data_IF_572343052585
#
_entry.id   IF_572343052585
#
_cell.length_a   1.000
_cell.length_b   1.000
_cell.length_c   1.000
_cell.angle_alpha   90.00
_cell.angle_beta   90.00
_cell.angle_gamma   90.00
#
_symmetry.space_group_name_H-M   'P 1'
#
loop_
_entity.id
_entity.type
_entity.pdbx_description
1 polymer ?
#
# COMPACT_ATOMS: atom_id res chain seq x y z
N UNK A 1 4.68 20.23 41.29
CA UNK A 1 5.08 19.77 40.18
C UNK A 1 4.22 17.78 39.49
N UNK A 2 4.19 17.50 40.70
CA UNK A 2 2.51 16.35 40.21
C UNK A 2 1.96 16.38 39.38
N UNK A 3 1.35 17.52 39.69
CA UNK A 3 -0.05 17.81 38.81
C UNK A 3 -0.25 18.12 37.96
N UNK A 4 0.89 18.41 37.28
CA UNK A 4 1.75 19.00 35.62
C UNK A 4 2.01 17.48 35.48
N UNK A 5 1.91 16.90 36.24
CA UNK A 5 2.53 15.25 34.92
C UNK A 5 0.74 14.59 34.68
N UNK A 6 -0.27 14.93 35.77
CA UNK A 6 -1.33 13.91 35.45
C UNK A 6 -2.46 14.88 34.35
N UNK A 7 -1.98 15.71 34.23
CA UNK A 7 -2.75 17.03 32.70
C UNK A 7 -2.14 16.69 31.34
N UNK A 8 -0.86 16.15 31.56
CA UNK A 8 -0.40 15.86 30.15
C UNK A 8 -0.27 14.22 30.48
N UNK A 9 -0.86 13.48 30.97
CA UNK A 9 -1.27 11.75 30.48
C UNK A 9 -3.02 11.87 30.78
N UNK A 10 -3.24 13.06 30.91
CA UNK A 10 -5.04 13.42 30.93
C UNK A 10 -5.83 13.24 29.56
N UNK A 11 -6.25 11.89 29.23
CA UNK A 11 -7.38 11.68 28.04
C UNK A 11 -7.15 11.84 26.30
N UNK A 12 -6.19 11.63 26.01
CA UNK A 12 -6.46 11.12 24.24
C UNK A 12 -7.08 9.99 24.75
N UNK A 13 -8.86 10.42 24.55
CA UNK A 13 -9.65 9.32 24.12
C UNK A 13 -9.70 8.95 22.57
N UNK A 14 -9.14 7.26 22.85
CA UNK A 14 -8.96 6.70 21.91
C UNK A 14 -9.72 6.41 20.55
N UNK A 15 -9.89 7.52 19.74
CA UNK A 15 -11.46 7.20 19.48
C UNK A 15 -11.46 6.10 18.54
N UNK A 16 -12.02 4.81 18.78
CA UNK A 16 -11.61 3.84 18.20
C UNK A 16 -12.54 4.19 16.63
N UNK A 17 -11.93 3.81 15.48
CA UNK A 17 -13.13 4.64 14.01
C UNK A 17 -14.28 3.21 14.10
N UNK A 18 -15.16 3.91 13.41
CA UNK A 18 -16.73 3.16 13.51
C UNK A 18 -15.99 1.92 12.92
N UNK A 19 -16.78 0.59 13.45
CA UNK A 19 -16.44 -0.70 13.27
C UNK A 19 -17.20 -1.26 11.63
N UNK A 20 -18.03 0.10 11.11
CA UNK A 20 -19.08 -0.41 10.14
C UNK A 20 -17.69 0.02 8.58
N UNK A 21 -17.67 1.29 8.91
CA UNK A 21 -16.23 1.63 7.59
C UNK A 21 -15.18 0.61 7.17
N UNK A 22 -14.44 0.01 8.56
CA UNK A 22 -13.34 -0.80 8.80
C UNK A 22 -14.15 -2.14 7.70
N UNK A 23 -15.35 -2.95 8.08
CA UNK A 23 -16.05 -3.85 7.44
C UNK A 23 -15.92 -4.03 6.58
N UNK A 24 -16.68 -2.33 5.17
CA UNK A 24 -16.81 -2.22 4.42
C UNK A 24 -15.37 -2.03 3.72
N UNK A 25 -14.66 -1.71 4.18
CA UNK A 25 -13.38 -1.94 3.62
C UNK A 25 -12.54 -3.17 3.43
N UNK A 26 -12.90 -4.35 4.49
CA UNK A 26 -12.33 -5.70 4.21
C UNK A 26 -13.29 -5.90 3.38
N UNK A 27 -14.46 -6.04 3.29
CA UNK A 27 -15.18 -6.82 2.12
C UNK A 27 -14.50 -6.16 0.76
N UNK A 28 -14.58 -5.18 0.42
CA UNK A 28 -13.80 -4.32 -0.74
C UNK A 28 -12.36 -5.63 -1.71
N UNK A 29 -11.65 -5.45 -0.26
CA UNK A 29 -10.11 -5.96 -0.21
C UNK A 29 -10.64 -7.61 -0.62
N UNK A 30 -11.71 -7.82 0.25
CA UNK A 30 -12.00 -9.40 0.21
C UNK A 30 -12.55 -10.00 -1.35
N UNK A 31 -13.34 -8.67 -1.97
CA UNK A 31 -13.46 -8.71 -3.78
C UNK A 31 -12.27 -8.59 -4.50
N UNK A 32 -11.26 -7.72 -3.92
CA UNK A 32 -10.21 -7.67 -4.68
C UNK A 32 -9.35 -8.91 -4.88
N UNK A 33 -9.32 -9.61 -3.94
CA UNK A 33 -8.37 -10.46 -3.96
C UNK A 33 -8.87 -11.70 -4.26
N UNK A 34 -10.54 -11.86 -4.20
CA UNK A 34 -11.15 -12.99 -5.19
C UNK A 34 -10.65 -12.76 -6.78
N UNK A 35 -11.18 -11.41 -7.27
CA UNK A 35 -10.72 -10.80 -8.48
C UNK A 35 -9.23 -11.11 -9.16
N UNK A 36 -8.51 -10.76 -8.08
CA UNK A 36 -6.96 -11.57 -8.54
C UNK A 36 -7.06 -13.11 -8.70
N UNK A 37 -8.06 -13.60 -7.81
CA UNK A 37 -7.85 -15.18 -7.95
C UNK A 37 -7.79 -15.86 -9.03
N UNK A 38 -9.46 -15.56 -9.70
CA UNK A 38 -9.93 -15.82 -10.65
C UNK A 38 -9.09 -15.18 -12.01
N UNK A 39 -8.74 -13.88 -11.81
CA UNK A 39 -7.26 -13.75 -13.16
C UNK A 39 -6.42 -14.37 -13.18
N UNK A 40 -5.82 -15.18 -11.98
CA UNK A 40 -4.75 -16.27 -12.05
C UNK A 40 -5.47 -17.19 -12.62
N UNK A 41 -6.26 -17.76 -12.51
CA UNK A 41 -6.73 -19.01 -13.04
C UNK A 41 -7.51 -19.20 -14.38
N UNK A 42 -7.17 -17.86 -14.75
CA UNK A 42 -8.24 -17.50 -16.28
C UNK A 42 -6.76 -18.29 -17.63
N UNK A 43 -7.45 -18.15 -18.95
CA UNK A 43 -6.35 -18.09 -19.91
C UNK A 43 -5.65 -16.84 -20.76
N UNK A 44 -5.81 -15.76 -19.70
CA UNK A 44 -5.19 -14.75 -20.63
C UNK A 44 -3.62 -14.91 -20.84
N UNK A 45 -3.13 -15.73 -21.02
CA UNK A 45 -1.88 -15.64 -21.15
C UNK A 45 -0.99 -14.79 -20.61
N UNK A 46 0.08 -13.65 -21.51
CA UNK A 46 1.26 -12.75 -20.47
C UNK A 46 0.65 -11.74 -19.62
N UNK A 47 -1.02 -11.18 -20.47
CA UNK A 47 -1.50 -10.26 -19.98
C UNK A 47 -2.09 -10.85 -18.37
N UNK A 48 -2.14 -11.73 -17.96
CA UNK A 48 -2.31 -12.09 -16.96
C UNK A 48 -1.23 -11.50 -15.82
N UNK A 49 -0.23 -11.32 -15.80
CA UNK A 49 1.25 -10.63 -14.78
C UNK A 49 0.68 -9.23 -14.68
N UNK A 50 0.34 -8.70 -15.61
CA UNK A 50 0.20 -6.82 -16.15
C UNK A 50 -1.06 -6.58 -15.43
N UNK A 51 -2.27 -7.69 -15.31
CA UNK A 51 -3.65 -7.20 -15.20
C UNK A 51 -3.41 -8.01 -12.98
N UNK A 52 -2.92 -8.75 -13.02
CA UNK A 52 -2.45 -8.99 -11.21
C UNK A 52 -1.54 -8.28 -10.92
N UNK A 53 -1.07 -7.26 -11.67
CA UNK A 53 -0.16 -5.94 -10.89
C UNK A 53 -0.46 -5.18 -10.53
N UNK A 54 -2.11 -4.71 -11.92
CA UNK A 54 -2.19 -4.15 -11.52
C UNK A 54 -3.51 -3.87 -10.35
N UNK A 55 -3.85 -5.18 -10.29
CA UNK A 55 -5.49 -4.99 -8.99
C UNK A 55 -3.94 -4.83 -7.85
N UNK A 56 -3.08 -5.92 -7.94
CA UNK A 56 -2.71 -5.69 -6.38
C UNK A 56 -2.01 -4.25 -6.24
N UNK A 57 -1.51 -3.43 -7.09
CA UNK A 57 -1.62 -1.66 -7.00
C UNK A 57 -3.01 -1.09 -6.11
N UNK A 58 -4.03 -1.58 -6.80
CA UNK A 58 -5.13 -0.91 -6.13
C UNK A 58 -5.79 -1.23 -5.15
N UNK A 59 -5.61 -2.77 -4.49
CA UNK A 59 -5.39 -3.32 -3.30
C UNK A 59 -4.51 -3.19 -1.95
N UNK A 60 -3.13 -2.70 -2.48
CA UNK A 60 -2.58 -1.98 -1.52
C UNK A 60 -2.64 -0.29 -1.42
N UNK A 61 -3.60 0.00 -2.36
CA UNK A 61 -3.56 1.33 -2.16
C UNK A 61 -4.79 1.77 -1.14
N UNK A 62 -5.94 0.67 -1.36
CA UNK A 62 -6.97 0.63 -0.31
C UNK A 62 -6.27 0.12 0.72
N UNK A 63 -5.81 -0.70 0.58
CA UNK A 63 -5.22 -1.20 2.12
C UNK A 63 -4.78 0.13 2.79
N UNK A 64 -3.53 0.50 2.23
CA UNK A 64 -3.24 1.55 2.90
C UNK A 64 -4.00 2.59 3.41
N UNK A 65 -4.78 3.31 2.49
CA UNK A 65 -5.60 4.32 3.16
C UNK A 65 -6.36 3.93 4.02
N UNK A 66 -6.93 2.96 4.23
CA UNK A 66 -8.17 2.37 4.93
C UNK A 66 -7.53 1.90 6.37
N UNK A 67 -6.86 0.94 6.18
CA UNK A 67 -6.26 -0.44 7.18
C UNK A 67 -5.18 0.46 7.60
N UNK A 68 -4.51 1.47 7.31
CA UNK A 68 -3.17 1.98 8.05
C UNK A 68 -3.33 3.17 8.40
N UNK A 69 -5.05 3.32 8.69
CA UNK A 69 -5.20 4.88 8.90
C UNK A 69 -4.63 5.91 8.09
N UNK A 70 -3.85 5.58 7.02
CA UNK A 70 -3.05 6.89 6.38
C UNK A 70 -3.68 8.04 5.81
N UNK A 71 -4.95 8.02 5.76
CA UNK A 71 -5.61 9.14 5.10
C UNK A 71 -5.78 9.97 6.36
N UNK A 72 -5.48 9.57 7.75
CA UNK A 72 -5.53 10.62 8.86
C UNK A 72 -4.84 10.67 9.03
N UNK A 73 -3.25 10.14 8.94
CA UNK A 73 -2.04 10.44 9.84
C UNK A 73 -1.51 11.99 8.91
N UNK A 74 -0.71 12.32 9.65
CA UNK A 74 0.09 13.31 9.71
C UNK A 74 0.40 13.56 8.18
N UNK A 75 1.13 14.95 7.67
CA UNK A 75 1.97 15.31 6.42
C UNK A 75 2.95 14.77 5.96
N UNK A 76 3.64 14.23 7.84
CA UNK A 76 5.15 13.64 8.01
C UNK A 76 4.52 12.07 7.13
N UNK A 77 3.99 11.24 7.63
CA UNK A 77 3.34 9.74 7.18
C UNK A 77 3.17 9.74 5.97
N UNK A 78 2.43 11.24 4.66
CA UNK A 78 2.48 10.84 3.83
C UNK A 78 3.73 11.58 3.07
N UNK A 79 4.83 12.58 3.38
CA UNK A 79 6.05 12.08 2.82
C UNK A 79 6.83 11.17 2.89
N UNK A 80 7.03 10.48 4.13
CA UNK A 80 7.44 8.73 4.22
C UNK A 80 7.19 8.12 3.42
N UNK A 81 6.05 7.73 3.10
CA UNK A 81 5.35 6.87 1.86
C UNK A 81 5.46 6.85 0.54
N UNK A 82 5.44 8.63 0.25
CA UNK A 82 6.20 9.25 -1.05
C UNK A 82 7.27 8.63 -1.14
N UNK A 83 8.30 8.97 -0.33
CA UNK A 83 9.51 8.76 -0.08
C UNK A 83 9.87 7.45 -0.62
N UNK A 84 9.30 6.41 0.13
CA UNK A 84 9.68 5.02 0.60
C UNK A 84 9.40 4.33 -1.36
N UNK A 85 8.29 4.50 -1.78
CA UNK A 85 7.40 4.36 -3.00
C UNK A 85 8.61 5.15 -3.62
N UNK A 86 8.93 5.97 -4.00
CA UNK A 86 9.83 7.15 -4.87
C UNK A 86 11.51 6.34 -4.78
N UNK A 87 11.74 6.03 -3.52
CA UNK A 87 12.80 5.08 -3.36
C UNK A 87 12.92 3.56 -4.28
N UNK A 88 12.25 2.78 -3.69
CA UNK A 88 11.97 1.93 -4.15
C UNK A 88 11.35 1.59 -5.75
N UNK A 89 11.10 2.84 -6.64
CA UNK A 89 10.79 2.81 -8.04
C UNK A 89 12.09 3.26 -8.46
N UNK A 90 13.27 3.89 -7.97
CA UNK A 90 14.28 3.72 -7.98
C UNK A 90 15.35 2.37 -8.80
N UNK A 91 14.89 1.96 -7.45
CA UNK A 91 15.54 0.85 -7.26
C UNK A 91 15.16 -0.18 -8.39
N UNK A 92 13.85 0.04 -8.55
CA UNK A 92 13.18 -1.00 -9.75
C UNK A 92 13.81 -0.79 -11.25
N UNK A 93 14.16 0.39 -11.35
CA UNK A 93 14.59 1.46 -12.37
C UNK A 93 15.91 0.76 -13.18
N UNK A 94 16.62 1.26 -11.87
CA UNK A 94 18.15 0.90 -12.02
C UNK A 94 18.26 -0.84 -12.00
N UNK A 95 17.18 -1.62 -11.70
CA UNK A 95 17.58 -3.09 -12.22
C UNK A 95 17.86 -3.42 -13.54
N UNK A 96 16.04 -2.57 -13.92
CA UNK A 96 15.89 -3.25 -15.17
C UNK A 96 16.87 -2.56 -16.53
N UNK A 97 17.27 -1.31 -15.90
CA UNK A 97 18.03 -0.68 -17.05
C UNK A 97 19.29 -1.63 -16.93
N UNK A 98 19.99 -2.04 -15.75
CA UNK A 98 21.15 -3.13 -15.69
C UNK A 98 20.88 -4.67 -16.32
N UNK A 99 19.79 -5.22 -16.53
CA UNK A 99 19.59 -6.03 -17.28
C UNK A 99 19.17 -6.15 -18.81
N UNK A 100 18.77 -4.90 -18.83
CA UNK A 100 18.41 -4.69 -20.16
C UNK A 100 19.87 -3.93 -21.50
N UNK A 101 21.17 -3.54 -20.22
CA UNK A 101 22.06 -3.37 -20.62
C UNK A 101 23.07 -4.28 -21.24
N UNK A 102 22.81 -5.25 -20.26
CA UNK A 102 23.88 -6.19 -20.08
C UNK A 102 24.01 -7.39 -21.62
N UNK A 103 23.19 -6.97 -22.04
CA UNK A 103 23.13 -7.97 -23.51
C UNK A 103 23.84 -6.84 -24.40
N UNK A 104 24.07 -5.62 -24.95
CA UNK A 104 24.73 -4.44 -25.65
C UNK A 104 25.62 -4.90 -25.37
N UNK A 105 26.42 -5.11 -24.35
CA UNK A 105 28.04 -5.34 -24.11
C UNK A 105 28.63 -6.64 -24.43
N UNK A 106 27.79 -8.11 -24.93
CA UNK A 106 28.28 -9.39 -25.22
C UNK A 106 28.41 -9.55 -26.72
N UNK A 107 28.16 -8.13 -27.72
CA UNK A 107 28.25 -7.77 -29.05
C UNK A 107 29.20 -7.42 -29.51
#
# INVERSE_FOLDING_TARGET
MSALKETVFEKDEHKVPPTSASLTTFVVLAVLAAVQLAVGFSDLGPLKVLANLLIAGVQTSVLGLFFMDVKQGDKLTWLCIGASVFWTGLMFLFILTDYLTRHYAAY
#
